data_IF_984171583309
#
_entry.id   IF_984171583309
#
_cell.length_a   1.000
_cell.length_b   1.000
_cell.length_c   1.000
_cell.angle_alpha   90.00
_cell.angle_beta   90.00
_cell.angle_gamma   90.00
#
_symmetry.space_group_name_H-M   'P 1'
#
loop_
_entity.id
_entity.type
_entity.pdbx_description
1 polymer ?
#
# COMPACT_ATOMS: atom_id res chain seq x y z
N UNK A 1 -5.87 -9.03 0.76
CA UNK A 1 -6.78 -9.24 2.38
C UNK A 1 -7.46 -8.27 3.41
N UNK A 2 -8.76 -7.85 3.94
CA UNK A 2 -9.43 -7.63 4.27
C UNK A 2 -8.70 -7.16 5.98
N UNK A 3 -7.32 -7.47 6.27
CA UNK A 3 -7.16 -7.39 7.71
C UNK A 3 -5.50 -6.75 7.50
N UNK A 4 -5.68 -5.69 8.78
CA UNK A 4 -4.10 -5.03 9.14
C UNK A 4 -4.04 -5.63 10.22
N UNK A 5 -2.17 -5.90 10.73
CA UNK A 5 -1.89 -6.63 11.33
C UNK A 5 -1.03 -5.41 12.12
N UNK A 6 -1.09 -4.79 13.26
CA UNK A 6 -0.77 -3.84 13.68
C UNK A 6 -0.03 -4.00 14.86
N UNK A 7 1.63 -4.20 14.93
CA UNK A 7 2.64 -4.87 16.09
C UNK A 7 3.16 -3.89 16.27
N UNK A 8 3.58 -3.61 17.71
CA UNK A 8 4.53 -3.15 18.19
C UNK A 8 6.00 -3.89 18.32
N UNK A 9 7.08 -3.03 17.50
CA UNK A 9 8.20 -4.15 17.22
C UNK A 9 9.03 -3.25 18.10
N UNK A 10 10.00 -4.23 18.58
CA UNK A 10 11.55 -3.88 19.84
C UNK A 10 12.70 -4.86 18.92
N UNK A 11 13.70 -4.74 20.08
CA UNK A 11 14.78 -5.24 19.36
C UNK A 11 14.71 -6.64 19.69
N UNK A 12 13.71 -7.50 20.63
CA UNK A 12 13.54 -8.01 21.34
C UNK A 12 12.23 -9.10 20.70
N UNK A 13 11.65 -8.12 19.48
CA UNK A 13 10.44 -9.41 18.78
C UNK A 13 9.47 -8.60 18.92
N UNK A 14 8.31 -9.05 18.61
CA UNK A 14 7.31 -8.36 17.91
C UNK A 14 6.23 -9.20 18.29
N UNK A 15 4.77 -7.62 18.93
CA UNK A 15 3.79 -8.35 19.37
C UNK A 15 2.60 -7.35 18.51
N UNK A 16 1.39 -8.39 18.25
CA UNK A 16 0.39 -7.85 17.58
C UNK A 16 0.01 -7.16 19.09
N UNK A 17 -0.71 -5.82 18.29
CA UNK A 17 -1.34 -5.28 19.65
C UNK A 17 -2.45 -4.77 19.05
N UNK A 18 -2.95 -4.60 17.81
CA UNK A 18 -4.37 -4.37 17.08
C UNK A 18 -4.84 -5.14 15.66
N UNK A 19 -5.85 -5.50 15.53
CA UNK A 19 -6.31 -5.98 14.12
C UNK A 19 -7.35 -5.27 13.63
N UNK A 20 -7.02 -4.77 12.61
CA UNK A 20 -7.90 -3.47 11.91
C UNK A 20 -8.70 -4.40 10.64
N UNK A 21 -10.03 -4.91 10.47
CA UNK A 21 -10.60 -5.80 9.81
C UNK A 21 -11.51 -4.34 9.08
N UNK A 22 -11.87 -5.05 7.39
CA UNK A 22 -12.62 -4.52 6.63
C UNK A 22 -13.84 -5.38 6.57
N UNK A 23 -14.83 -4.54 7.07
CA UNK A 23 -16.16 -5.51 6.98
C UNK A 23 -17.16 -5.42 5.83
N UNK A 24 -16.42 -4.65 4.85
CA UNK A 24 -17.06 -4.37 3.57
C UNK A 24 -17.07 -5.83 2.72
N UNK A 25 -18.48 -5.55 1.73
CA UNK A 25 -18.14 -7.56 1.05
C UNK A 25 -18.04 -6.56 -0.86
N UNK A 26 -18.08 -5.47 -0.78
CA UNK A 26 -17.74 -4.85 -2.83
C UNK A 26 -16.53 -5.24 -3.34
N UNK A 27 -15.51 -5.62 -2.32
CA UNK A 27 -14.30 -5.86 -2.49
C UNK A 27 -14.51 -7.14 -3.17
N UNK A 28 -13.73 -7.26 -4.70
CA UNK A 28 -13.93 -8.15 -5.50
C UNK A 28 -12.26 -8.79 -5.54
N UNK A 29 -10.88 -8.51 -5.46
CA UNK A 29 -10.19 -8.88 -5.01
C UNK A 29 -9.21 -8.70 -4.54
N UNK A 30 -7.60 -8.36 -4.73
CA UNK A 30 -6.65 -8.55 -3.95
C UNK A 30 -6.95 -7.37 -2.87
N UNK A 31 -6.29 -7.02 -2.32
CA UNK A 31 -6.36 -5.88 -1.29
C UNK A 31 -5.04 -5.25 -0.85
N UNK A 32 -4.48 -4.59 0.12
CA UNK A 32 -3.64 -3.76 0.46
C UNK A 32 -3.97 -2.62 1.26
N UNK A 33 -2.87 -2.20 2.66
CA UNK A 33 -2.80 -1.15 3.20
C UNK A 33 -2.09 -0.11 3.08
N UNK A 34 -2.36 1.24 2.93
CA UNK A 34 -0.93 2.37 3.24
C UNK A 34 -1.86 2.98 4.11
N UNK A 35 -0.74 3.27 5.10
CA UNK A 35 -0.72 4.29 6.52
C UNK A 35 -0.12 5.46 6.09
N UNK A 36 -0.93 6.82 6.34
CA UNK A 36 -0.12 7.89 6.18
C UNK A 36 -0.63 8.49 7.82
N UNK A 37 0.37 8.43 8.64
CA UNK A 37 0.52 8.74 10.24
C UNK A 37 0.23 10.56 10.41
N UNK A 38 0.93 11.33 9.42
CA UNK A 38 1.07 12.57 9.12
C UNK A 38 -0.11 13.44 9.13
N UNK A 39 -1.46 12.54 8.35
CA UNK A 39 -2.66 12.93 7.92
C UNK A 39 -3.53 12.37 9.24
N UNK A 40 -3.28 11.43 10.24
CA UNK A 40 -3.83 10.41 10.38
C UNK A 40 -5.00 9.66 9.48
N UNK A 41 -4.39 9.17 8.98
CA UNK A 41 -5.52 8.08 8.05
C UNK A 41 -4.56 7.01 7.33
N UNK A 42 -5.65 5.93 7.56
CA UNK A 42 -5.32 4.89 6.35
C UNK A 42 -6.48 4.41 5.37
N UNK A 43 -5.53 3.88 4.59
CA UNK A 43 -6.31 3.52 3.23
C UNK A 43 -6.12 2.21 2.78
N UNK A 44 -7.47 1.57 2.24
CA UNK A 44 -7.70 0.28 1.83
C UNK A 44 -7.28 0.43 0.28
N UNK A 45 -5.98 -0.19 -0.02
CA UNK A 45 -5.98 0.06 -1.97
C UNK A 45 -6.59 -1.41 -2.12
N UNK A 46 -7.53 -0.96 -2.81
CA UNK A 46 -8.69 -2.36 -3.43
C UNK A 46 -9.26 -2.27 -4.72
N UNK A 47 -9.83 -3.33 -5.07
CA UNK A 47 -10.64 -3.65 -6.13
C UNK A 47 -11.79 -3.80 -6.07
N UNK A 48 -12.71 -2.94 -6.65
CA UNK A 48 -14.55 -2.84 -6.42
C UNK A 48 -15.23 -2.71 -7.54
N UNK A 49 -15.43 -4.09 -8.34
CA UNK A 49 -15.98 -4.41 -9.29
C UNK A 49 -14.65 -4.20 -10.42
N UNK A 50 -14.74 -3.41 -11.57
CA UNK A 50 -13.24 -3.57 -12.09
C UNK A 50 -12.71 -2.22 -12.17
N UNK A 51 -12.70 -1.10 -11.06
CA UNK A 51 -11.82 -0.30 -10.73
C UNK A 51 -11.39 -0.62 -9.67
N UNK A 52 -9.79 0.07 -9.17
CA UNK A 52 -8.99 0.38 -7.90
C UNK A 52 -9.48 1.51 -7.29
N UNK A 53 -9.26 1.21 -6.49
CA UNK A 53 -10.09 2.26 -5.22
C UNK A 53 -8.70 2.58 -4.58
N UNK A 54 -8.65 3.83 -3.84
CA UNK A 54 -8.54 3.94 -2.78
C UNK A 54 -9.53 4.12 -1.81
N UNK A 55 -9.79 3.49 -0.40
CA UNK A 55 -10.93 4.40 0.37
C UNK A 55 -10.61 4.44 1.83
N UNK A 56 -10.56 5.96 2.05
CA UNK A 56 -9.59 6.64 3.04
C UNK A 56 -10.38 6.17 4.52
N UNK A 57 -9.75 6.25 5.90
CA UNK A 57 -10.62 6.38 6.84
C UNK A 57 -9.57 6.85 7.79
N UNK A 58 -10.32 7.02 9.41
CA UNK A 58 -9.17 7.94 10.09
C UNK A 58 -8.58 6.56 10.33
N UNK A 59 -6.83 6.64 10.98
CA UNK A 59 -5.69 5.97 11.74
C UNK A 59 -6.93 5.40 12.80
N UNK A 60 -6.95 4.56 12.98
CA UNK A 60 -7.23 3.86 14.31
C UNK A 60 -6.55 3.84 15.64
N UNK A 61 -7.04 4.09 16.66
CA UNK A 61 -6.31 4.29 17.73
C UNK A 61 -5.92 3.23 18.40
N UNK A 62 -5.05 2.55 19.23
CA UNK A 62 -5.38 1.07 20.02
C UNK A 62 -6.28 0.60 20.46
N UNK A 63 -6.88 2.28 21.78
CA UNK A 63 -7.38 2.33 22.58
C UNK A 63 -8.69 2.25 21.87
N UNK A 64 -9.25 2.30 20.35
CA UNK A 64 -10.05 2.03 19.48
C UNK A 64 -10.55 0.30 19.31
N UNK A 65 -9.84 -0.08 19.79
CA UNK A 65 -10.50 -1.87 19.32
C UNK A 65 -11.29 -2.51 20.98
N UNK A 66 -12.10 -3.64 20.26
CA UNK A 66 -12.57 -4.28 21.08
C UNK A 66 -11.83 -4.61 22.75
N UNK A 67 -12.56 -5.61 22.96
CA UNK A 67 -12.39 -6.85 24.04
C UNK A 67 -11.36 -7.62 23.14
N UNK A 68 -11.43 -8.19 21.51
CA UNK A 68 -10.08 -8.95 21.13
C UNK A 68 -9.45 -8.33 20.74
N UNK A 69 -8.81 -7.01 20.64
CA UNK A 69 -7.38 -6.53 20.00
C UNK A 69 -8.69 -5.97 18.37
N UNK A 70 -9.49 -5.47 18.28
CA UNK A 70 -9.64 -5.75 17.02
C UNK A 70 -10.76 -4.19 16.48
N UNK A 71 -10.60 -3.55 15.46
CA UNK A 71 -11.39 -2.58 15.17
C UNK A 71 -11.93 -3.07 13.25
N UNK A 72 -13.02 -2.70 13.76
CA UNK A 72 -14.18 -3.18 12.53
C UNK A 72 -14.13 -1.73 11.59
N UNK A 73 -14.31 -1.67 10.39
CA UNK A 73 -14.13 -0.75 9.53
C UNK A 73 -14.96 -1.03 8.41
N UNK A 74 -16.30 -0.15 8.52
CA UNK A 74 -17.46 -0.65 7.30
C UNK A 74 -17.83 0.51 6.18
N UNK A 75 -18.09 0.00 5.63
CA UNK A 75 -18.40 1.14 4.03
C UNK A 75 -18.46 2.40 4.72
N UNK A 76 -19.60 2.59 5.26
CA UNK A 76 -20.30 3.88 5.62
C UNK A 76 -18.92 5.07 6.78
N UNK A 77 -17.88 4.16 6.91
CA UNK A 77 -17.06 5.01 7.54
C UNK A 77 -15.73 5.06 7.05
N UNK A 78 -16.14 5.23 5.58
CA UNK A 78 -15.30 6.01 4.36
C UNK A 78 -15.54 7.18 4.34
N UNK A 79 -13.93 7.83 4.67
CA UNK A 79 -14.01 9.62 4.36
C UNK A 79 -13.89 9.91 3.19
N UNK A 80 -13.55 8.98 2.40
CA UNK A 80 -13.44 9.35 0.60
C UNK A 80 -12.83 7.94 -0.24
N UNK A 81 -13.65 7.79 -1.38
CA UNK A 81 -13.04 6.45 -2.39
C UNK A 81 -12.64 7.28 -3.36
N UNK A 82 -11.33 7.22 -3.61
CA UNK A 82 -10.65 7.69 -4.74
C UNK A 82 -10.33 6.72 -5.77
N UNK A 83 -10.96 6.77 -7.35
CA UNK A 83 -10.51 5.66 -8.71
C UNK A 83 -9.00 6.63 -8.56
N UNK A 84 -8.47 4.80 -8.73
CA UNK A 84 -6.94 4.85 -9.16
C UNK A 84 -7.20 4.08 -10.45
N UNK A 85 -6.62 5.22 -11.80
CA UNK A 85 -6.94 4.67 -13.25
C UNK A 85 -5.99 3.14 -13.36
N UNK A 86 -6.15 1.81 -13.99
CA UNK A 86 -5.16 1.09 -14.39
C UNK A 86 -4.12 0.95 -13.88
N UNK A 87 -4.15 0.53 -12.81
CA UNK A 87 -3.22 -0.24 -12.53
C UNK A 87 -3.56 -1.67 -11.22
N UNK A 88 -2.90 -2.49 -11.87
CA UNK A 88 -3.31 -4.03 -12.22
C UNK A 88 -3.61 -4.96 -10.82
N UNK A 89 -2.72 -4.72 -9.86
CA UNK A 89 -2.97 -5.74 -8.46
C UNK A 89 -2.40 -4.96 -7.40
N UNK A 90 -3.18 -4.34 -6.33
CA UNK A 90 -2.83 -4.02 -4.95
C UNK A 90 -1.67 -4.71 -4.41
N UNK A 91 -0.51 -3.74 -4.22
CA UNK A 91 0.40 -4.11 -3.51
C UNK A 91 1.13 -3.28 -2.43
N UNK A 92 2.35 -3.63 -1.63
CA UNK A 92 2.80 -2.60 -0.48
C UNK A 92 3.31 -1.29 -1.29
N UNK A 93 1.83 -0.13 -0.90
CA UNK A 93 2.44 1.12 -1.42
C UNK A 93 2.46 1.71 -0.36
N UNK A 94 2.89 2.92 -0.91
CA UNK A 94 3.28 4.24 0.02
C UNK A 94 2.73 5.24 -0.73
N UNK A 95 2.14 5.96 0.85
CA UNK A 95 1.62 7.39 0.88
C UNK A 95 2.16 8.52 1.19
N UNK A 96 2.88 9.18 0.66
CA UNK A 96 3.95 10.63 0.97
C UNK A 96 2.99 12.25 0.34
N UNK A 97 2.97 12.51 1.49
CA UNK A 97 2.11 14.01 0.80
C UNK A 97 0.31 13.40 0.27
N UNK A 98 0.57 13.88 -1.00
CA UNK A 98 -0.91 13.31 -1.71
C UNK A 98 -0.10 12.72 -3.06
N UNK A 99 1.01 11.98 -2.85
CA UNK A 99 1.49 11.21 -3.69
C UNK A 99 1.01 9.62 -2.92
N UNK A 100 0.54 8.79 -3.90
CA UNK A 100 0.65 7.26 -3.88
C UNK A 100 1.37 6.50 -4.84
N UNK A 101 2.37 5.81 -3.99
CA UNK A 101 3.45 5.69 -5.18
C UNK A 101 3.13 3.95 -5.00
N UNK A 102 2.50 3.19 -6.14
CA UNK A 102 1.90 1.91 -6.33
C UNK A 102 3.18 1.02 -7.18
N UNK A 103 3.82 0.15 -6.89
CA UNK A 103 4.34 -0.82 -7.85
C UNK A 103 3.68 -2.16 -8.21
N UNK A 104 3.67 -1.87 -9.65
CA UNK A 104 3.00 -2.89 -10.31
C UNK A 104 3.92 -4.00 -11.05
N UNK A 105 3.01 -5.10 -11.59
CA UNK A 105 3.64 -5.88 -12.70
C UNK A 105 4.05 -7.50 -12.04
N UNK A 106 4.51 -8.24 -12.86
CA UNK A 106 5.08 -9.32 -12.76
C UNK A 106 6.15 -9.80 -13.60
N UNK A 107 7.05 -10.92 -13.31
CA UNK A 107 8.12 -10.96 -14.21
C UNK A 107 8.12 -11.47 -15.54
N UNK A 108 6.88 -11.95 -15.77
CA UNK A 108 5.90 -12.01 -17.62
C UNK A 108 5.44 -10.87 -18.02
N UNK A 109 5.61 -9.70 -17.42
CA UNK A 109 4.44 -8.45 -17.87
C UNK A 109 5.36 -7.46 -17.48
N UNK A 110 5.21 -6.53 -18.07
CA UNK A 110 5.71 -5.33 -17.81
C UNK A 110 5.49 -4.43 -16.04
N UNK A 111 6.82 -4.32 -15.77
CA UNK A 111 7.22 -4.17 -14.35
C UNK A 111 6.92 -2.46 -14.05
N UNK A 112 6.36 -1.58 -13.55
CA UNK A 112 6.31 -0.76 -13.34
C UNK A 112 6.07 0.18 -11.66
N UNK A 113 6.62 1.27 -11.42
CA UNK A 113 6.64 2.00 -10.25
C UNK A 113 5.74 3.33 -10.92
N UNK A 114 4.12 3.54 -10.14
CA UNK A 114 3.01 4.03 -10.58
C UNK A 114 3.31 5.38 -9.76
N UNK A 115 3.05 6.91 -9.84
CA UNK A 115 2.90 7.76 -9.15
C UNK A 115 1.69 8.35 -9.56
N UNK A 116 0.64 8.44 -8.41
CA UNK A 116 -0.91 9.11 -8.70
C UNK A 116 -1.33 10.21 -7.39
N UNK A 117 -1.47 11.00 -8.44
CA UNK A 117 -1.81 11.95 -7.03
C UNK A 117 -3.55 11.57 -6.59
N UNK A 118 -3.20 11.74 -5.67
CA UNK A 118 -4.91 11.08 -5.21
C UNK A 118 -5.77 12.07 -4.66
N UNK A 119 -5.42 13.39 -4.99
CA UNK A 119 -6.24 15.04 -4.98
C UNK A 119 -6.79 15.01 -5.88
N UNK A 120 -5.88 15.11 -7.43
CA UNK A 120 -6.78 14.95 -8.29
C UNK A 120 -7.18 13.62 -9.24
N UNK A 121 -6.92 12.25 -8.41
CA UNK A 121 -6.54 11.27 -8.74
C UNK A 121 -6.40 10.71 -10.45
N UNK A 122 -4.86 11.70 -11.04
CA UNK A 122 -4.49 11.75 -11.88
C UNK A 122 -2.82 10.97 -11.61
N UNK A 123 -2.74 10.07 -12.69
CA UNK A 123 -1.43 9.02 -12.40
C UNK A 123 -0.26 10.82 -13.27
N UNK A 124 0.99 10.72 -12.38
CA UNK A 124 1.88 11.78 -12.66
C UNK A 124 3.09 11.74 -12.82
N UNK A 125 3.57 10.14 -12.46
CA UNK A 125 4.70 9.51 -13.28
C UNK A 125 4.47 8.38 -13.28
N UNK A 126 5.40 7.10 -14.12
CA UNK A 126 5.55 6.08 -14.16
C UNK A 126 6.88 5.79 -14.61
N UNK A 127 7.48 4.97 -13.90
CA UNK A 127 8.75 4.57 -14.12
C UNK A 127 9.05 2.81 -14.69
N UNK A 128 9.56 2.95 -15.70
CA UNK A 128 9.95 1.53 -16.03
C UNK A 128 10.98 0.67 -15.11
N UNK A 129 10.63 -0.49 -14.78
CA UNK A 129 10.98 -1.53 -13.49
C UNK A 129 11.78 -2.72 -14.56
N UNK A 130 11.31 -2.61 -15.83
CA UNK A 130 12.01 -3.95 -16.56
C UNK A 130 12.98 -4.69 -16.52
N UNK A 131 14.03 -3.27 -16.23
CA UNK A 131 15.65 -3.64 -16.14
C UNK A 131 15.62 -4.45 -14.92
N UNK A 132 15.09 -4.83 -14.10
CA UNK A 132 14.66 -5.56 -12.60
C UNK A 132 13.95 -7.00 -12.96
N UNK A 133 14.34 -8.18 -13.14
CA UNK A 133 13.43 -9.48 -13.59
C UNK A 133 13.30 -9.69 -12.79
N UNK A 134 12.85 -9.00 -11.63
CA UNK A 134 11.89 -9.45 -10.30
C UNK A 134 10.31 -9.08 -10.18
N UNK A 135 9.67 -9.58 -9.64
CA UNK A 135 8.23 -9.20 -9.49
C UNK A 135 8.35 -7.61 -7.96
N UNK A 136 7.90 -6.71 -8.31
CA UNK A 136 7.80 -5.63 -7.65
C UNK A 136 6.73 -5.53 -6.37
N UNK A 137 6.96 -5.59 -4.91
CA UNK A 137 6.16 -6.18 -4.31
C UNK A 137 5.68 -5.11 -3.15
N UNK A 138 6.81 -4.08 -2.77
CA UNK A 138 6.05 -2.88 -1.80
C UNK A 138 7.50 -1.72 -2.38
N UNK A 139 7.01 -0.59 -1.33
CA UNK A 139 7.61 0.68 -1.23
C UNK A 139 7.74 1.30 -0.40
N UNK A 140 8.50 1.58 0.33
CA UNK A 140 9.02 2.51 1.67
C UNK A 140 9.56 4.05 1.03
N UNK A 141 9.60 4.42 1.98
CA UNK A 141 10.72 5.66 2.00
C UNK A 141 11.26 5.98 3.27
N UNK A 142 12.71 6.48 3.76
CA UNK A 142 13.59 6.63 4.64
C UNK A 142 14.50 7.80 4.35
N UNK A 143 14.71 8.89 4.77
CA UNK A 143 15.62 10.03 5.04
C UNK A 143 15.58 10.26 3.35
N UNK A 144 14.23 11.06 2.34
CA UNK A 144 14.13 11.15 0.99
C UNK A 144 14.75 10.31 -0.06
N UNK A 145 14.51 9.10 0.50
CA UNK A 145 15.38 8.18 -0.53
C UNK A 145 13.71 6.93 -0.57
N UNK A 146 13.93 6.59 -1.68
CA UNK A 146 12.99 4.96 -2.03
C UNK A 146 13.33 3.64 -2.40
N UNK A 147 13.06 3.14 -1.44
CA UNK A 147 13.41 1.50 -1.36
C UNK A 147 12.37 0.82 -1.86
N UNK A 148 12.62 0.09 -2.93
CA UNK A 148 11.39 -0.97 -3.41
C UNK A 148 11.90 -2.67 -2.54
N UNK A 149 11.11 -3.43 -2.42
CA UNK A 149 11.18 -4.81 -2.63
C UNK A 149 10.97 -5.54 -3.95
N UNK A 150 11.47 -6.43 -4.22
CA UNK A 150 10.97 -7.49 -5.28
C UNK A 150 11.29 -9.12 -4.92
N UNK A 151 10.08 -9.39 -5.02
CA UNK A 151 10.24 -10.70 -4.74
C UNK A 151 11.02 -11.86 -6.05
N UNK A 152 11.56 -12.81 -5.18
CA UNK A 152 12.18 -13.62 -6.69
C UNK A 152 11.54 -15.13 -6.64
N UNK A 153 10.61 -15.84 -7.28
CA UNK A 153 9.83 -16.53 -7.21
C UNK A 153 10.10 -18.27 -6.80
N UNK A 154 11.76 -18.19 -7.15
CA UNK A 154 12.11 -19.39 -6.66
C UNK A 154 13.36 -19.76 -5.39
N UNK A 155 13.70 -18.54 -5.22
CA UNK A 155 14.49 -18.45 -3.78
C UNK A 155 14.06 -16.87 -3.12
N UNK A 156 13.30 -17.71 -2.23
CA UNK A 156 13.68 -16.89 -0.97
C UNK A 156 14.38 -15.65 -0.85
N UNK A 157 15.53 -16.65 -0.34
CA UNK A 157 17.14 -15.92 0.16
C UNK A 157 17.16 -14.64 -0.78
N UNK A 158 16.80 -14.91 -1.73
CA UNK A 158 17.27 -13.83 -2.99
C UNK A 158 16.19 -12.52 -3.49
N UNK A 159 15.13 -12.29 -2.28
CA UNK A 159 14.32 -10.92 -2.33
C UNK A 159 15.21 -9.86 -1.72
N UNK A 160 15.36 -8.59 -2.87
CA UNK A 160 16.11 -7.43 -2.93
C UNK A 160 15.04 -6.08 -2.65
N UNK A 161 16.11 -5.29 -1.90
CA UNK A 161 15.66 -3.96 -1.95
C UNK A 161 16.81 -3.13 -2.46
N UNK A 162 15.80 -2.46 -3.66
CA UNK A 162 16.66 -1.83 -4.04
C UNK A 162 16.74 -0.24 -3.87
N UNK A 163 17.50 0.40 -3.67
CA UNK A 163 16.96 2.21 -2.85
C UNK A 163 17.55 2.89 -4.21
N UNK A 164 16.30 4.03 -4.84
CA UNK A 164 16.04 4.93 -5.39
C UNK A 164 16.44 6.39 -5.16
N UNK A 165 17.02 7.06 -5.64
CA UNK A 165 17.13 8.68 -5.21
C UNK A 165 15.92 9.08 -6.03
N UNK A 166 15.05 9.33 -5.62
CA UNK A 166 14.18 10.14 -6.39
C UNK A 166 14.85 11.86 -6.89
N UNK A 167 14.94 12.13 -8.05
CA UNK A 167 15.51 13.76 -8.64
C UNK A 167 13.89 14.03 -8.51
N UNK A 168 14.05 15.81 -8.25
CA UNK A 168 13.26 16.19 -8.50
C UNK A 168 13.47 16.42 -10.27
N UNK A 169 12.59 16.16 -11.41
CA UNK A 169 12.39 16.86 -12.72
C UNK A 169 12.02 18.68 -12.74
N UNK A 170 13.45 18.80 -13.40
CA UNK A 170 13.45 20.18 -13.21
C UNK A 170 12.64 20.71 -14.26
#
# INVERSE_FOLDING_TARGET
DRVCYVNDVSLEGSRLVQTIIYDGNEITGPSDWVVDRKQNRIYLYCTIGKMRMLKAFHLPRLNDSDENGEVHLKAEDSLASIPLCAIAIPRGSLLKGHYAYLPDGLPSRERRLHIVDIVSCQKVANFDLNHIPYEPEGVASRGGKLYLSFHTPRDVRANMVYRFKVEPVK
#
